data_IF_508052152094
#
_entry.id   IF_508052152094
#
_cell.length_a   1.000
_cell.length_b   1.000
_cell.length_c   1.000
_cell.angle_alpha   90.00
_cell.angle_beta   90.00
_cell.angle_gamma   90.00
#
_symmetry.space_group_name_H-M   'P 1'
#
loop_
_entity.id
_entity.type
_entity.pdbx_description
1 polymer ?
#
# COMPACT_ATOMS: atom_id res chain seq x y z
N UNK A 1 -13.38 -12.05 3.43
CA UNK A 1 -13.09 -10.47 3.12
C UNK A 1 -11.75 -10.56 2.80
N UNK A 2 -11.60 -10.15 1.48
CA UNK A 2 -10.70 -9.49 1.11
C UNK A 2 -10.43 -8.01 0.93
N UNK A 3 -9.10 -7.91 2.17
CA UNK A 3 -8.71 -6.15 2.52
C UNK A 3 -8.50 -5.57 0.73
N UNK A 4 -9.24 -4.91 -0.01
CA UNK A 4 -8.13 -4.25 -1.10
C UNK A 4 -7.45 -2.83 -0.53
N UNK A 5 -6.32 -2.63 -0.87
CA UNK A 5 -6.10 -1.56 -0.99
C UNK A 5 -5.41 -0.87 -2.11
N UNK A 6 -5.93 0.55 -2.55
CA UNK A 6 -5.49 1.31 -3.52
C UNK A 6 -5.17 2.56 -3.60
N UNK A 7 -4.64 3.21 -4.13
CA UNK A 7 -4.21 4.98 -4.63
C UNK A 7 -5.46 5.49 -4.56
N UNK A 8 -5.60 6.34 -3.71
CA UNK A 8 -7.11 7.57 -4.24
C UNK A 8 -6.36 8.95 -5.12
N UNK A 9 -7.23 9.40 -6.18
CA UNK A 9 -7.41 10.40 -6.86
C UNK A 9 -7.18 11.75 -5.66
N UNK A 10 -5.75 11.79 -6.81
CA UNK A 10 -4.82 13.01 -5.68
C UNK A 10 -6.11 14.15 -5.71
N UNK A 11 -6.68 14.50 -6.51
CA UNK A 11 -7.34 16.07 -6.78
C UNK A 11 -8.47 16.34 -5.96
N UNK A 12 -9.23 15.27 -6.11
CA UNK A 12 -10.59 14.88 -6.10
C UNK A 12 -10.95 14.37 -4.64
N UNK A 13 -10.42 13.20 -4.49
CA UNK A 13 -10.41 12.43 -3.62
C UNK A 13 -9.56 12.27 -2.11
N UNK A 14 -8.28 12.49 -2.62
CA UNK A 14 -7.69 12.71 -1.10
C UNK A 14 -7.63 13.28 0.12
N UNK A 15 -8.19 14.68 -0.38
CA UNK A 15 -9.03 15.63 1.08
C UNK A 15 -9.86 15.05 1.12
N UNK A 16 -10.29 13.65 1.10
CA UNK A 16 -11.68 12.79 1.98
C UNK A 16 -10.85 11.53 2.65
N UNK A 17 -9.80 11.57 2.45
CA UNK A 17 -9.10 10.55 3.62
C UNK A 17 -9.28 10.75 4.80
N UNK A 18 -9.57 9.52 5.69
CA UNK A 18 -9.96 9.52 7.39
C UNK A 18 -11.33 9.73 7.42
N UNK A 19 -12.22 9.85 6.34
CA UNK A 19 -13.73 9.56 6.20
C UNK A 19 -14.19 8.36 5.62
N UNK A 20 -15.74 8.28 6.44
CA UNK A 20 -15.92 6.53 5.91
C UNK A 20 -16.39 6.65 4.70
N UNK A 21 -15.82 6.52 3.47
CA UNK A 21 -16.21 6.47 1.80
C UNK A 21 -16.12 5.76 1.31
N UNK A 22 -15.81 4.59 1.56
CA UNK A 22 -15.08 3.44 1.08
C UNK A 22 -16.08 2.50 1.18
N UNK A 23 -16.60 1.17 0.75
CA UNK A 23 -17.42 -0.07 0.87
C UNK A 23 -16.75 -1.10 1.18
N UNK A 24 -15.76 -0.84 1.93
CA UNK A 24 -14.98 -2.04 2.34
C UNK A 24 -13.53 -1.83 2.14
N UNK A 25 -13.04 -0.78 1.00
CA UNK A 25 -11.79 -0.84 0.18
C UNK A 25 -10.61 0.04 1.44
N UNK A 26 -9.22 -0.19 1.82
CA UNK A 26 -8.38 0.97 2.19
C UNK A 26 -7.93 1.49 1.31
N UNK A 27 -8.51 2.87 1.08
CA UNK A 27 -7.72 3.91 0.94
C UNK A 27 -6.43 4.83 1.33
N UNK A 28 -5.61 4.71 0.09
CA UNK A 28 -4.57 5.47 0.89
C UNK A 28 -4.02 6.69 -0.36
N UNK A 29 -3.49 7.62 -0.11
CA UNK A 29 -3.18 8.75 -0.77
C UNK A 29 -2.14 8.20 -2.01
N UNK A 30 -1.97 8.70 -2.93
CA UNK A 30 -0.95 8.15 -4.06
C UNK A 30 0.15 8.20 -4.01
N UNK A 31 0.74 9.52 -3.61
CA UNK A 31 2.28 9.30 -2.98
C UNK A 31 2.90 8.08 -1.59
N UNK A 32 1.42 7.70 -1.29
CA UNK A 32 2.10 6.72 -0.11
C UNK A 32 1.74 5.56 -1.25
N UNK A 33 1.24 5.39 -1.77
CA UNK A 33 1.31 4.12 -2.97
C UNK A 33 2.46 4.01 -3.70
N UNK A 34 2.84 5.06 -4.38
CA UNK A 34 4.02 5.28 -4.69
C UNK A 34 5.43 5.19 -4.23
N UNK A 35 5.39 5.47 -3.01
CA UNK A 35 6.36 4.85 -1.53
C UNK A 35 6.22 3.15 -1.51
N UNK A 36 5.23 2.34 -1.47
CA UNK A 36 4.90 1.58 -1.22
C UNK A 36 5.85 0.41 -2.19
N UNK A 37 5.38 1.05 -3.37
CA UNK A 37 5.95 0.15 -4.49
C UNK A 37 7.46 0.36 -5.05
N UNK A 38 7.88 1.50 -4.72
CA UNK A 38 9.24 1.80 -5.52
C UNK A 38 10.08 1.57 -4.31
N UNK A 39 9.89 1.04 -2.94
CA UNK A 39 10.42 0.97 -1.58
C UNK A 39 10.29 -0.82 -1.44
N UNK A 40 9.25 -1.48 -2.63
CA UNK A 40 9.23 -2.78 -2.07
C UNK A 40 8.73 -2.95 -0.58
N UNK A 41 8.16 -1.83 0.10
CA UNK A 41 7.96 -2.48 1.67
C UNK A 41 7.03 -3.79 2.41
N UNK A 42 5.88 -4.20 1.21
CA UNK A 42 5.45 -4.88 0.96
C UNK A 42 5.43 -5.95 0.78
N UNK A 43 6.85 -6.10 -0.02
CA UNK A 43 6.89 -7.41 -1.35
C UNK A 43 7.84 -8.32 -0.24
N UNK A 44 7.71 -8.59 0.63
CA UNK A 44 8.67 -9.71 0.84
C UNK A 44 8.20 -11.04 0.14
N UNK A 45 6.98 -11.25 0.08
CA UNK A 45 6.68 -12.72 -0.46
C UNK A 45 6.57 -13.04 -1.96
N UNK A 46 6.95 -11.49 -2.49
CA UNK A 46 7.47 -11.64 -3.91
C UNK A 46 8.64 -11.59 -4.29
N UNK A 47 9.64 -11.15 -3.20
CA UNK A 47 10.89 -11.28 -3.01
C UNK A 47 10.83 -12.35 -3.55
N UNK A 48 10.90 -13.25 -2.02
CA UNK A 48 10.91 -14.60 -1.90
C UNK A 48 10.25 -15.56 -3.33
N UNK A 49 9.31 -15.08 -4.10
CA UNK A 49 8.95 -15.84 -5.38
C UNK A 49 9.93 -15.27 -6.85
N UNK A 50 10.19 -14.37 -6.92
CA UNK A 50 11.21 -13.99 -7.68
C UNK A 50 12.64 -14.55 -7.76
N UNK A 51 12.99 -14.48 -6.56
CA UNK A 51 14.77 -15.46 -5.68
C UNK A 51 13.98 -17.00 -5.95
N UNK A 52 13.42 -17.42 -6.47
CA UNK A 52 12.84 -19.07 -7.02
C UNK A 52 12.44 -18.37 -8.52
N UNK A 53 12.81 -17.53 -9.22
CA UNK A 53 12.48 -17.42 -10.53
C UNK A 53 10.97 -17.02 -11.18
N UNK A 54 10.47 -16.70 -10.53
CA UNK A 54 9.17 -16.24 -11.02
C UNK A 54 9.49 -15.13 -11.02
N UNK A 55 8.07 -14.22 -12.16
CA UNK A 55 8.22 -13.00 -12.54
C UNK A 55 7.33 -12.51 -12.62
N UNK A 56 6.51 -11.59 -12.08
CA UNK A 56 5.15 -10.33 -11.55
C UNK A 56 5.19 -8.91 -12.77
N UNK A 57 4.69 -9.10 -13.12
CA UNK A 57 3.98 -7.65 -13.87
C UNK A 57 3.74 -6.77 -12.97
N UNK A 58 3.09 -7.07 -11.73
CA UNK A 58 2.88 -5.71 -11.02
C UNK A 58 4.17 -5.21 -10.27
N UNK A 59 5.52 -5.97 -10.32
CA UNK A 59 6.74 -5.47 -9.50
C UNK A 59 7.04 -4.27 -10.32
N UNK A 60 7.21 -3.39 -10.16
CA UNK A 60 8.06 -2.07 -10.65
C UNK A 60 9.31 -2.33 -10.90
N UNK A 61 9.95 -2.31 -12.44
CA UNK A 61 11.46 -2.47 -12.85
C UNK A 61 12.22 -1.26 -11.91
N UNK A 62 12.17 -0.08 -11.40
CA UNK A 62 12.76 0.62 -10.94
C UNK A 62 12.70 0.35 -9.41
N UNK A 63 12.25 -0.70 -8.74
CA UNK A 63 11.99 -0.79 -7.01
C UNK A 63 13.24 -0.76 -6.70
N UNK A 64 13.29 -0.35 -5.53
CA UNK A 64 14.80 -0.46 -4.81
C UNK A 64 14.42 -1.31 -3.25
N UNK A 65 15.42 -2.90 -3.84
CA UNK A 65 15.48 -3.33 -2.83
C UNK A 65 15.71 -2.88 -1.14
N UNK A 66 14.75 -3.42 -0.43
CA UNK A 66 15.11 -3.00 1.31
C UNK A 66 14.67 -4.34 2.06
N UNK A 67 15.89 -4.44 2.64
CA UNK A 67 16.23 -5.92 3.33
C UNK A 67 14.93 -5.64 4.62
N UNK A 68 14.43 -4.49 4.69
CA UNK A 68 13.05 -4.63 5.46
C UNK A 68 12.06 -4.98 4.85
N UNK A 69 11.67 -5.39 4.27
CA UNK A 69 10.48 -6.07 3.14
C UNK A 69 9.74 -6.55 4.04
N UNK A 70 8.21 -6.11 4.59
CA UNK A 70 6.95 -6.69 5.35
C UNK A 70 6.17 -7.73 4.60
N UNK A 71 5.30 -8.42 5.26
CA UNK A 71 4.17 -9.41 4.09
C UNK A 71 2.61 -8.89 5.16
N UNK A 72 2.75 -7.83 6.07
CA UNK A 72 1.66 -7.34 6.81
C UNK A 72 1.74 -5.87 7.03
N UNK A 73 0.49 -5.69 6.91
CA UNK A 73 -0.02 -3.45 6.53
C UNK A 73 -1.14 -3.72 8.13
N UNK A 74 -0.69 -3.18 9.29
CA UNK A 74 -1.32 -3.28 10.50
C UNK A 74 -1.71 -1.56 10.42
N UNK A 75 -2.83 -1.34 10.14
CA UNK A 75 -3.72 -0.11 10.59
C UNK A 75 -4.25 0.00 11.42
N UNK A 76 -4.04 0.83 12.79
CA UNK A 76 -4.50 1.32 14.03
C UNK A 76 -4.78 2.54 13.81
N UNK A 77 -6.36 2.70 14.11
CA UNK A 77 -6.84 4.04 14.60
C UNK A 77 -6.83 4.23 15.53
N UNK A 78 -7.00 5.53 15.99
CA UNK A 78 -6.92 6.55 17.43
C UNK A 78 -7.66 7.41 17.13
N UNK A 79 -8.86 6.93 18.07
CA UNK A 79 -9.84 7.94 17.86
C UNK A 79 -9.60 9.42 18.46
N UNK A 80 -9.41 10.32 17.63
CA UNK A 80 -9.35 11.85 17.95
C UNK A 80 -10.27 12.32 19.14
N UNK A 81 -9.21 12.99 19.84
CA UNK A 81 -10.21 13.46 20.74
C UNK A 81 -10.70 14.73 19.63
N UNK A 82 -11.95 14.93 19.56
CA UNK A 82 -12.87 16.33 18.88
C UNK A 82 -12.54 17.55 19.26
N UNK A 83 -11.89 18.26 18.42
CA UNK A 83 -11.79 20.05 19.35
C UNK A 83 -12.08 20.58 18.01
#
# INVERSE_FOLDING_TARGET
MRLQVHATDPQRLEPRLGTQQSKGCIRIAASLNRFLDRHGVLDADYDAAVARGESFWVLRSDRLMTPWAGRWLVVVDREGSGH
#
